data_IF_031724777903
#
_entry.id   IF_031724777903
#
_cell.length_a   1.000
_cell.length_b   1.000
_cell.length_c   1.000
_cell.angle_alpha   90.00
_cell.angle_beta   90.00
_cell.angle_gamma   90.00
#
_symmetry.space_group_name_H-M   'P 1'
#
loop_
_entity.id
_entity.type
_entity.pdbx_description
1 polymer ?
#
# COMPACT_ATOMS: atom_id res chain seq x y z
N UNK A 1 8.40 43.06 7.34
CA UNK A 1 7.32 42.38 6.45
C UNK A 1 8.03 40.86 7.53
N UNK A 2 7.15 40.01 8.03
CA UNK A 2 7.52 38.88 8.49
C UNK A 2 8.07 38.15 7.71
N UNK A 3 8.81 37.08 7.70
CA UNK A 3 9.12 36.13 6.55
C UNK A 3 7.89 35.24 6.50
N UNK A 4 8.07 35.07 4.81
CA UNK A 4 6.99 34.62 4.29
C UNK A 4 6.99 32.63 5.03
N UNK A 5 6.73 32.03 5.57
CA UNK A 5 6.36 30.65 5.85
C UNK A 5 7.14 30.12 4.60
N UNK A 6 8.04 29.17 4.62
CA UNK A 6 8.27 28.50 3.13
C UNK A 6 7.57 27.27 3.49
N UNK A 7 6.80 27.16 2.26
CA UNK A 7 5.78 25.86 2.41
C UNK A 7 6.96 24.60 1.99
N UNK A 8 7.21 23.25 2.61
CA UNK A 8 7.83 22.39 2.24
C UNK A 8 7.54 21.42 1.54
N UNK A 9 8.19 20.72 0.50
CA UNK A 9 7.74 19.74 -0.15
C UNK A 9 6.76 18.73 0.41
N UNK A 10 7.70 18.00 1.62
CA UNK A 10 6.63 17.09 2.60
C UNK A 10 5.48 17.81 3.10
N UNK A 11 5.53 19.48 3.48
CA UNK A 11 3.92 19.43 3.93
C UNK A 11 3.23 19.71 2.87
N UNK A 12 3.51 19.89 1.61
CA UNK A 12 2.46 19.86 0.12
C UNK A 12 2.15 18.06 0.42
N UNK A 13 2.55 17.01 0.54
CA UNK A 13 2.35 15.89 0.25
C UNK A 13 1.76 15.35 1.54
N UNK A 14 2.17 15.81 2.37
CA UNK A 14 1.03 15.66 3.94
C UNK A 14 -0.10 15.90 3.64
N UNK A 15 -0.21 17.43 3.19
CA UNK A 15 -1.74 17.76 2.97
C UNK A 15 -2.05 17.66 2.03
N UNK A 16 -1.84 16.77 0.69
CA UNK A 16 -2.21 16.36 -0.27
C UNK A 16 -2.86 14.85 0.18
N UNK A 17 -2.22 14.35 0.87
CA UNK A 17 -2.70 12.90 1.26
C UNK A 17 -3.87 13.11 2.57
N UNK A 18 -3.98 14.49 3.13
CA UNK A 18 -4.78 14.18 4.37
C UNK A 18 -6.28 14.80 3.71
N UNK A 19 -6.40 15.15 2.21
CA UNK A 19 -7.23 15.97 1.62
C UNK A 19 -7.79 14.24 0.97
N UNK A 20 -6.93 13.62 0.46
CA UNK A 20 -7.42 11.83 -0.41
C UNK A 20 -7.78 11.21 1.21
N UNK A 21 -7.72 11.69 2.01
CA UNK A 21 -7.86 10.86 3.11
C UNK A 21 -9.25 11.09 3.80
N UNK A 22 -9.70 12.44 3.75
CA UNK A 22 -11.20 13.14 3.86
C UNK A 22 -12.25 13.16 2.77
N UNK A 23 -12.12 13.22 1.43
CA UNK A 23 -12.54 13.51 0.40
C UNK A 23 -12.39 12.61 -0.54
N UNK A 24 -11.36 11.74 -0.86
CA UNK A 24 -10.78 10.91 -1.61
C UNK A 24 -9.71 11.41 -2.78
N UNK A 25 -9.80 11.05 -3.87
CA UNK A 25 -8.73 11.12 -4.96
C UNK A 25 -8.87 12.51 -6.11
N UNK A 26 -10.37 12.31 -6.51
CA UNK A 26 -10.94 13.01 -6.78
C UNK A 26 -11.28 14.82 -6.77
N UNK A 27 -11.05 14.72 -5.49
CA UNK A 27 -11.43 16.14 -4.70
C UNK A 27 -9.95 16.95 -4.86
N UNK A 28 -8.44 16.03 -5.45
CA UNK A 28 -7.35 16.63 -5.86
C UNK A 28 -7.10 17.40 -6.70
N UNK A 29 -6.85 18.67 -6.26
CA UNK A 29 -6.10 20.32 -7.31
C UNK A 29 -5.53 20.93 -6.67
N UNK A 30 -4.94 22.05 -7.18
CA UNK A 30 -4.04 22.85 -6.85
C UNK A 30 -4.71 24.01 -6.14
N UNK A 31 -5.98 24.18 -6.08
CA UNK A 31 -6.55 25.20 -5.38
C UNK A 31 -6.92 24.45 -4.05
N UNK A 32 -7.67 23.21 -4.12
CA UNK A 32 -7.99 22.61 -2.69
C UNK A 32 -7.01 22.22 -1.97
N UNK A 33 -5.43 22.02 -2.56
CA UNK A 33 -4.12 22.03 -1.59
C UNK A 33 -3.68 22.90 -1.17
N UNK A 34 -3.65 24.11 -2.03
CA UNK A 34 -3.17 25.70 -1.34
C UNK A 34 -4.08 25.93 -0.06
N UNK A 35 -6.00 25.86 -0.39
CA UNK A 35 -6.50 25.90 1.05
C UNK A 35 -6.65 25.39 2.33
N UNK A 36 -6.06 23.99 1.92
CA UNK A 36 -5.47 23.10 3.04
C UNK A 36 -4.34 23.90 3.61
N UNK A 37 -3.11 24.23 2.80
CA UNK A 37 -2.19 24.74 3.72
C UNK A 37 -2.18 26.32 4.06
N UNK A 38 -3.47 26.56 4.06
CA UNK A 38 -3.30 28.19 4.28
C UNK A 38 -2.62 29.44 3.19
N UNK A 39 -2.50 29.04 2.11
CA UNK A 39 -1.60 29.37 1.11
C UNK A 39 -2.41 29.80 -0.38
N UNK A 40 -1.31 30.31 -1.22
CA UNK A 40 -1.24 30.53 -2.81
C UNK A 40 -0.96 29.26 -3.18
N UNK A 41 -1.38 29.41 -4.73
CA UNK A 41 -0.99 27.43 -5.05
C UNK A 41 0.61 28.02 -5.70
N UNK A 42 1.28 29.01 -5.75
CA UNK A 42 2.80 29.33 -5.87
C UNK A 42 3.53 28.12 -5.34
N UNK A 43 3.56 27.78 -3.94
CA UNK A 43 4.41 26.91 -3.50
C UNK A 43 4.83 25.17 -4.04
N UNK A 44 3.08 25.37 -4.27
CA UNK A 44 2.99 23.47 -5.03
C UNK A 44 4.05 23.77 -6.49
N UNK A 45 3.65 24.84 -7.37
CA UNK A 45 4.76 25.45 -8.52
C UNK A 45 5.96 25.59 -8.35
N UNK A 46 6.68 25.70 -7.25
CA UNK A 46 8.03 25.83 -6.47
C UNK A 46 8.37 24.24 -6.48
N UNK A 47 7.73 23.45 -6.15
CA UNK A 47 8.37 22.34 -5.52
C UNK A 47 7.82 21.21 -6.04
N UNK A 48 6.71 21.02 -7.33
CA UNK A 48 6.34 20.23 -7.94
C UNK A 48 6.24 20.69 -9.58
N UNK A 49 6.99 20.15 -10.76
CA UNK A 49 7.18 20.69 -12.06
C UNK A 49 5.24 20.87 -12.56
N UNK A 50 4.84 19.74 -11.67
CA UNK A 50 3.22 19.56 -12.53
C UNK A 50 2.62 19.15 -11.45
N UNK A 51 1.42 18.95 -11.65
CA UNK A 51 0.49 17.87 -10.74
C UNK A 51 0.70 16.83 -11.10
N UNK A 52 0.89 15.70 -12.46
CA UNK A 52 1.42 14.71 -12.16
C UNK A 52 2.74 14.66 -11.04
N UNK A 53 3.83 15.23 -10.98
CA UNK A 53 4.50 15.08 -10.32
C UNK A 53 4.02 15.03 -8.88
N UNK A 54 3.50 15.90 -8.33
CA UNK A 54 2.87 15.72 -7.23
C UNK A 54 2.13 14.44 -6.75
N UNK A 55 1.33 14.31 -8.04
CA UNK A 55 0.83 13.05 -7.96
C UNK A 55 1.52 11.26 -7.63
N UNK A 56 2.97 11.94 -8.47
CA UNK A 56 3.84 10.58 -8.67
C UNK A 56 4.18 10.62 -6.96
N UNK A 57 4.43 11.70 -6.54
CA UNK A 57 5.08 12.02 -4.81
C UNK A 57 3.62 11.43 -3.98
N UNK A 58 2.77 12.05 -4.08
CA UNK A 58 1.76 11.27 -2.97
C UNK A 58 1.40 9.79 -2.83
N UNK A 59 1.69 9.27 -4.10
CA UNK A 59 1.47 7.34 -4.70
C UNK A 59 3.13 7.03 -3.91
N UNK A 60 4.26 7.38 -4.07
CA UNK A 60 5.36 6.32 -3.38
C UNK A 60 5.41 7.20 -1.74
N UNK A 61 4.23 8.04 -1.42
CA UNK A 61 4.32 8.38 0.16
C UNK A 61 3.82 7.54 0.78
N UNK A 62 2.35 7.31 0.11
CA UNK A 62 1.39 6.54 0.32
C UNK A 62 2.00 4.92 0.27
N UNK A 63 2.38 4.57 -0.87
CA UNK A 63 3.65 3.03 -0.66
C UNK A 63 4.51 2.82 0.43
N UNK A 64 5.08 4.17 0.32
CA UNK A 64 6.09 3.66 1.99
C UNK A 64 4.96 3.86 3.42
N UNK A 65 3.83 4.07 3.24
CA UNK A 65 2.98 4.19 4.10
C UNK A 65 2.36 2.81 4.26
N UNK A 66 1.84 2.26 3.82
CA UNK A 66 1.84 0.74 3.26
C UNK A 66 3.41 -0.09 4.08
N UNK A 67 4.14 0.21 3.39
CA UNK A 67 5.17 -0.69 3.69
C UNK A 67 5.27 -0.24 5.38
N UNK A 68 5.26 0.41 5.51
CA UNK A 68 5.81 0.62 7.24
C UNK A 68 4.81 -0.49 8.23
N UNK A 69 3.54 -0.30 7.32
CA UNK A 69 2.27 -0.77 7.81
C UNK A 69 2.76 -2.75 8.10
N UNK A 70 3.47 -2.91 7.19
CA UNK A 70 3.83 -4.52 6.95
C UNK A 70 5.09 -4.26 7.48
N UNK A 71 6.01 -3.63 7.80
CA UNK A 71 7.06 -3.60 9.08
C UNK A 71 6.99 -3.63 10.11
N UNK A 72 6.22 -2.79 10.88
CA UNK A 72 5.61 -2.74 11.67
C UNK A 72 4.94 -4.53 12.47
N UNK A 73 4.23 -4.87 11.70
CA UNK A 73 3.60 -6.23 11.62
C UNK A 73 4.14 -7.54 11.85
N UNK A 74 5.45 -7.16 11.09
CA UNK A 74 6.47 -7.91 10.90
C UNK A 74 7.36 -8.29 12.20
N UNK A 75 7.78 -6.86 12.59
CA UNK A 75 8.37 -6.61 14.08
C UNK A 75 7.81 -6.94 15.27
N UNK A 76 6.01 -7.09 15.01
CA UNK A 76 5.67 -7.56 16.44
C UNK A 76 5.79 -9.08 16.62
N UNK A 77 5.77 -9.93 15.51
CA UNK A 77 6.68 -11.46 16.13
C UNK A 77 5.23 -11.87 16.39
N UNK A 78 3.97 -11.70 15.89
CA UNK A 78 2.93 -11.92 15.86
C UNK A 78 2.32 -13.36 14.95
N UNK A 79 2.93 -12.76 13.98
CA UNK A 79 2.75 -13.83 12.88
C UNK A 79 4.20 -14.36 12.51
N UNK A 80 3.98 -15.61 11.90
CA UNK A 80 5.03 -15.92 10.74
C UNK A 80 5.52 -14.56 10.31
N UNK A 81 6.81 -14.10 9.45
CA UNK A 81 7.36 -12.86 8.46
C UNK A 81 6.17 -13.30 7.04
N UNK A 82 6.15 -13.97 6.33
CA UNK A 82 4.97 -14.06 5.37
C UNK A 82 3.75 -13.77 5.75
N UNK A 83 3.09 -14.27 6.69
CA UNK A 83 1.86 -14.42 7.31
C UNK A 83 1.72 -12.50 7.71
N UNK A 84 2.80 -12.49 8.48
CA UNK A 84 2.83 -10.97 8.37
C UNK A 84 3.01 -9.98 7.70
N UNK A 85 3.23 -9.85 6.76
CA UNK A 85 3.22 -9.13 5.91
C UNK A 85 1.95 -9.43 5.16
N UNK A 86 0.97 -9.75 4.59
CA UNK A 86 -0.27 -10.20 4.46
C UNK A 86 -1.43 -9.25 5.50
N UNK A 87 -1.32 -9.72 6.91
CA UNK A 87 -1.69 -9.10 7.82
C UNK A 87 -1.43 -7.60 7.81
N UNK A 88 -0.08 -7.07 7.89
CA UNK A 88 0.17 -5.42 7.57
C UNK A 88 -0.54 -5.10 6.70
N UNK A 89 -0.54 -5.36 5.50
CA UNK A 89 -1.38 -5.49 4.34
C UNK A 89 -2.67 -5.09 4.25
N UNK A 90 -3.48 -5.97 4.76
CA UNK A 90 -5.01 -5.59 5.29
C UNK A 90 -4.97 -4.88 6.11
N UNK A 91 -4.40 -4.51 7.15
CA UNK A 91 -4.50 -3.48 8.38
C UNK A 91 -4.28 -2.28 7.67
N UNK A 92 -3.37 -1.79 6.41
CA UNK A 92 -3.23 -0.84 5.70
C UNK A 92 -4.11 -0.47 5.13
N UNK A 93 -4.97 -1.02 4.42
CA UNK A 93 -6.37 -1.44 3.61
C UNK A 93 -7.89 -0.88 4.58
N UNK A 94 -7.35 -1.64 5.82
CA UNK A 94 -8.91 -1.04 6.64
C UNK A 94 -8.43 0.18 7.68
N UNK A 95 -6.81 0.88 7.98
CA UNK A 95 -7.27 1.68 8.78
C UNK A 95 -7.00 2.82 7.30
N UNK A 96 -6.86 2.82 6.28
CA UNK A 96 -6.50 3.75 5.28
C UNK A 96 -7.14 3.20 4.14
N UNK A 97 -8.40 3.01 3.93
CA UNK A 97 -8.91 2.81 3.02
C UNK A 97 -8.84 3.54 1.52
N UNK A 98 -8.71 5.03 1.68
CA UNK A 98 -9.05 5.84 0.77
C UNK A 98 -7.72 5.93 0.21
N UNK A 99 -6.18 5.77 0.91
CA UNK A 99 -4.99 5.34 0.58
C UNK A 99 -4.93 4.27 0.13
N UNK A 100 -5.30 3.40 0.50
CA UNK A 100 -5.31 1.88 -0.16
C UNK A 100 -5.91 2.03 -1.76
N UNK A 101 -7.07 2.84 -2.18
CA UNK A 101 -8.32 3.03 -3.01
C UNK A 101 -6.85 3.62 -4.43
N UNK A 102 -6.15 4.88 -3.60
CA UNK A 102 -5.20 5.89 -4.09
C UNK A 102 -3.90 5.14 -4.82
N UNK A 103 -3.75 3.76 -4.51
CA UNK A 103 -2.69 2.63 -4.49
C UNK A 103 -3.11 1.73 -5.77
N UNK A 104 -4.15 1.06 -5.50
CA UNK A 104 -4.42 -0.28 -6.02
C UNK A 104 -5.83 -0.17 -6.73
N UNK A 105 -6.77 0.93 -6.72
CA UNK A 105 -7.79 0.81 -7.11
C UNK A 105 -7.71 1.95 -8.54
N UNK A 106 -6.72 2.36 -8.63
CA UNK A 106 -6.94 3.19 -10.37
C UNK A 106 -6.04 2.84 -10.89
N UNK A 107 -6.06 3.16 -12.30
CA UNK A 107 -5.15 2.47 -13.74
C UNK A 107 -3.68 3.69 -13.42
N UNK A 108 -2.71 2.41 -12.90
CA UNK A 108 -1.19 2.89 -12.95
C UNK A 108 -0.12 3.07 -13.61
N UNK A 109 -1.06 2.23 -14.56
CA UNK A 109 0.43 1.59 -16.01
C UNK A 109 1.28 2.55 -16.09
N UNK A 110 1.46 4.09 -15.72
CA UNK A 110 2.20 5.38 -16.55
C UNK A 110 2.82 4.76 -15.14
N UNK A 111 2.94 4.61 -13.67
CA UNK A 111 3.84 5.21 -12.80
C UNK A 111 4.68 3.85 -12.36
N UNK A 112 6.38 3.70 -12.50
CA UNK A 112 6.86 2.62 -11.57
C UNK A 112 7.14 3.19 -9.84
N UNK A 113 6.84 2.67 -9.22
CA UNK A 113 6.98 2.55 -7.55
C UNK A 113 7.99 1.84 -7.23
N UNK A 114 9.27 2.01 -7.56
CA UNK A 114 10.81 0.91 -6.69
C UNK A 114 10.15 0.51 -5.70
N UNK A 115 9.51 1.07 -4.91
CA UNK A 115 9.35 0.36 -3.79
C UNK A 115 8.06 -0.67 -3.59
N UNK A 116 7.75 -0.98 -4.80
CA UNK A 116 6.44 -2.34 -5.00
C UNK A 116 7.29 -3.68 -5.90
N UNK A 117 8.93 -3.12 -6.38
CA UNK A 117 9.99 -3.81 -6.97
C UNK A 117 10.25 -4.84 -6.22
N UNK A 118 10.98 -3.79 -4.61
CA UNK A 118 11.91 -4.07 -3.76
C UNK A 118 11.04 -5.73 -2.81
N UNK A 119 9.37 -4.92 -2.87
CA UNK A 119 8.51 -5.52 -1.50
C UNK A 119 8.43 -7.07 -2.23
N UNK A 120 8.14 -7.19 -3.50
CA UNK A 120 7.85 -8.16 -4.05
C UNK A 120 9.27 -9.15 -4.28
N UNK A 121 10.34 -9.12 -4.20
CA UNK A 121 12.26 -9.39 -4.18
C UNK A 121 11.61 -10.04 -3.10
N UNK A 122 11.50 -9.02 -2.01
CA UNK A 122 11.39 -9.78 -0.70
C UNK A 122 10.40 -11.02 0.00
N UNK A 123 8.99 -10.72 -0.93
CA UNK A 123 7.86 -11.75 -0.58
C UNK A 123 8.44 -13.16 -1.66
N UNK A 124 9.08 -12.85 -2.48
CA UNK A 124 9.49 -14.04 -3.48
C UNK A 124 10.41 -14.90 -2.96
N UNK A 125 11.38 -13.82 -1.72
CA UNK A 125 12.50 -14.39 -0.99
C UNK A 125 12.10 -15.29 0.31
N UNK A 126 10.97 -14.83 0.87
CA UNK A 126 10.40 -15.33 2.04
C UNK A 126 9.45 -16.78 1.81
N UNK A 127 8.78 -16.74 0.40
CA UNK A 127 8.08 -17.89 -0.16
C UNK A 127 9.00 -18.89 -0.59
N UNK A 128 10.46 -18.68 -0.95
CA UNK A 128 11.34 -19.63 -1.28
C UNK A 128 11.75 -20.42 -0.05
N UNK A 129 12.44 -19.69 0.97
CA UNK A 129 12.76 -19.86 2.32
C UNK A 129 11.30 -20.93 2.95
N UNK A 130 10.94 -20.45 3.38
CA UNK A 130 9.40 -21.39 3.90
C UNK A 130 9.54 -22.05 3.40
N UNK A 131 9.02 -22.60 2.10
CA UNK A 131 8.67 -23.65 0.93
C UNK A 131 9.79 -24.60 0.61
N UNK A 132 10.67 -24.15 0.21
CA UNK A 132 11.91 -24.40 -0.58
C UNK A 132 11.60 -24.85 -2.25
N UNK A 133 10.45 -24.05 -2.93
CA UNK A 133 10.06 -23.81 -4.03
C UNK A 133 11.37 -23.05 -5.12
N UNK A 134 11.61 -23.94 -6.23
CA UNK A 134 12.11 -22.72 -7.12
C UNK A 134 11.48 -21.35 -7.18
N UNK A 135 12.45 -20.33 -8.34
CA UNK A 135 11.95 -19.26 -8.61
C UNK A 135 10.74 -19.12 -8.88
N UNK A 136 10.13 -19.77 -10.07
CA UNK A 136 9.16 -19.63 -11.21
C UNK A 136 8.10 -19.93 -9.73
N UNK A 137 8.48 -21.54 -9.22
CA UNK A 137 7.00 -21.65 -8.38
C UNK A 137 6.73 -20.87 -7.02
N UNK A 138 7.83 -20.70 -6.60
CA UNK A 138 7.89 -19.44 -5.87
C UNK A 138 7.06 -18.08 -6.22
N UNK A 139 7.22 -17.18 -7.18
CA UNK A 139 6.67 -16.08 -7.67
C UNK A 139 5.27 -16.35 -8.13
N UNK A 140 5.09 -17.91 -8.85
CA UNK A 140 3.10 -18.16 -8.54
C UNK A 140 2.56 -18.38 -7.60
N UNK A 141 3.25 -18.64 -6.73
CA UNK A 141 2.60 -19.32 -5.42
C UNK A 141 2.58 -17.80 -4.78
N UNK A 142 3.09 -16.58 -4.68
CA UNK A 142 3.17 -15.53 -4.07
C UNK A 142 1.82 -14.80 -4.80
N UNK A 143 1.73 -14.75 -5.88
CA UNK A 143 1.05 -14.53 -6.64
C UNK A 143 -0.65 -14.69 -6.33
N UNK A 144 -0.66 -16.30 -6.53
CA UNK A 144 -1.93 -16.44 -5.40
C UNK A 144 -2.52 -16.04 -4.48
N UNK A 145 -1.57 -16.19 -3.58
CA UNK A 145 -1.75 -15.43 -2.61
C UNK A 145 -1.64 -14.12 -2.33
N UNK A 146 -1.22 -13.56 -2.50
CA UNK A 146 -1.21 -11.85 -3.01
C UNK A 146 -2.47 -11.53 -3.39
N UNK A 147 -3.18 -12.29 -4.74
CA UNK A 147 -4.38 -12.33 -5.08
C UNK A 147 -5.81 -12.32 -4.10
N UNK A 148 -5.92 -13.34 -3.31
CA UNK A 148 -6.29 -13.75 -2.01
C UNK A 148 -6.31 -12.57 -1.10
N UNK A 149 -5.11 -12.14 -0.75
CA UNK A 149 -4.83 -11.40 0.49
C UNK A 149 -5.44 -9.75 -0.15
N UNK A 150 -5.21 -9.81 -1.26
CA UNK A 150 -5.50 -8.73 -2.01
C UNK A 150 -7.24 -8.58 -1.95
N UNK A 151 -8.17 -9.76 -2.38
CA UNK A 151 -9.30 -9.33 -2.19
C UNK A 151 -9.59 -9.06 -0.72
N UNK A 152 -9.56 -9.74 -0.04
CA UNK A 152 -10.00 -9.24 1.31
C UNK A 152 -9.36 -7.54 1.91
N UNK A 153 -8.11 -7.22 1.30
CA UNK A 153 -7.65 -5.89 1.28
C UNK A 153 -9.07 -4.93 0.69
N UNK A 154 -9.62 -4.71 -0.39
CA UNK A 154 -10.22 -4.58 -1.51
C UNK A 154 -11.75 -4.52 -0.71
N UNK A 155 -12.07 -5.90 -0.17
CA UNK A 155 -13.59 -5.99 0.00
C UNK A 155 -14.03 -4.73 1.44
N UNK A 156 -12.68 -4.58 2.81
CA UNK A 156 -12.28 -4.12 3.68
C UNK A 156 -12.03 -2.47 3.22
N UNK A 157 -11.10 -2.47 2.29
CA UNK A 157 -11.30 -0.59 1.52
C UNK A 157 -12.28 0.21 1.36
N UNK A 158 -13.51 -1.01 1.03
CA UNK A 158 -14.57 -0.73 0.02
C UNK A 158 -15.66 -0.58 1.25
N UNK A 159 -15.66 -1.20 2.14
CA UNK A 159 -16.50 -1.46 2.86
C UNK A 159 -17.45 -2.49 2.77
N UNK A 160 -17.23 -3.46 1.44
CA UNK A 160 -17.84 -4.32 0.89
C UNK A 160 -18.42 -5.61 2.37
N UNK A 161 -17.47 -5.62 2.61
CA UNK A 161 -17.67 -6.64 3.93
C UNK A 161 -16.79 -6.38 4.91
N UNK A 162 -16.70 -6.82 6.08
CA UNK A 162 -16.24 -6.81 7.47
C UNK A 162 -15.89 -8.05 7.80
N UNK A 163 -14.29 -8.51 8.42
CA UNK A 163 -14.23 -9.66 9.19
C UNK A 163 -13.20 -9.26 10.30
N UNK A 164 -13.17 -9.88 11.15
CA UNK A 164 -12.25 -10.09 12.68
C UNK A 164 -10.84 -10.12 12.40
N UNK A 165 -10.28 -9.63 13.26
CA UNK A 165 -8.62 -9.75 12.45
C UNK A 165 -8.66 -12.00 12.88
N UNK A 166 -9.03 -12.17 13.57
CA UNK A 166 -9.32 -13.88 14.05
C UNK A 166 -9.55 -14.89 12.51
N UNK A 167 -10.78 -14.19 12.10
CA UNK A 167 -11.10 -14.73 10.98
C UNK A 167 -9.82 -14.40 9.25
N UNK A 168 -9.60 -13.52 9.33
CA UNK A 168 -8.68 -12.99 8.37
C UNK A 168 -7.71 -14.29 8.60
N UNK A 169 -6.94 -13.67 9.52
CA UNK A 169 -6.14 -15.03 10.28
C UNK A 169 -6.26 -16.48 9.67
N UNK A 170 -7.37 -16.88 9.95
CA UNK A 170 -7.78 -18.17 9.74
C UNK A 170 -7.39 -18.72 8.27
N UNK A 171 -8.44 -17.45 7.36
CA UNK A 171 -8.43 -17.88 6.44
C UNK A 171 -7.30 -17.97 5.30
N UNK A 172 -6.19 -16.98 5.91
CA UNK A 172 -4.55 -16.60 5.51
C UNK A 172 -4.13 -17.62 5.62
N UNK A 173 -4.11 -18.22 7.30
CA UNK A 173 -4.04 -20.08 7.39
C UNK A 173 -4.14 -20.95 6.18
N UNK A 174 -5.76 -20.98 6.04
CA UNK A 174 -6.15 -22.16 5.47
C UNK A 174 -6.38 -22.50 3.64
N UNK A 175 -5.63 -20.94 3.21
CA UNK A 175 -5.51 -20.89 1.63
C UNK A 175 -4.34 -21.15 1.73
N UNK A 176 -3.07 -20.52 2.67
CA UNK A 176 -1.41 -21.01 2.32
C UNK A 176 -1.30 -22.58 2.81
N UNK A 177 -1.98 -23.05 3.81
CA UNK A 177 -1.98 -24.57 3.83
C UNK A 177 -2.67 -25.39 2.36
N UNK A 178 -3.59 -24.86 2.06
CA UNK A 178 -4.28 -25.93 0.53
C UNK A 178 -3.46 -25.80 -0.11
N UNK A 179 -2.75 -24.66 -0.92
CA UNK A 179 -2.13 -24.43 -1.80
C UNK A 179 -0.53 -24.68 -1.42
N UNK A 180 0.03 -24.18 -0.32
CA UNK A 180 1.57 -25.05 -0.45
C UNK A 180 1.43 -26.93 -1.02
N UNK A 181 0.14 -27.60 -0.10
CA UNK A 181 -0.18 -28.83 -0.21
C UNK A 181 -0.33 -28.97 -2.01
N UNK A 182 -1.37 -28.19 -2.82
CA UNK A 182 -1.01 -28.49 -4.33
C UNK A 182 -0.21 -28.20 -4.54
N UNK A 183 1.16 -27.48 -4.41
CA UNK A 183 2.13 -27.03 -4.85
C UNK A 183 3.03 -28.00 -4.67
N UNK A 184 3.06 -28.77 -3.69
CA UNK A 184 3.79 -30.24 -3.01
C UNK A 184 3.81 -30.80 -4.16
N UNK A 185 2.25 -31.38 -4.11
CA UNK A 185 1.80 -32.61 -5.05
C UNK A 185 2.13 -32.57 -6.48
N UNK A 186 2.39 -31.67 -7.11
CA UNK A 186 2.95 -31.32 -8.38
C UNK A 186 4.35 -31.76 -8.77
N UNK A 187 4.79 -33.26 -8.27
CA UNK A 187 6.22 -33.25 -8.94
C UNK A 187 6.35 -33.99 -9.86
#
# INVERSE_FOLDING_TARGET
MPPKVKVSKEQIISATLDIVRRHGYDALNARSIASELGSSTQPIFSNFDSMEDLELAIVVAAARLCRSFVDREQASGKYPPYKASGMGYIRFAKDEPALFRLLYMRNRSEYIVPEDEELMDSMYSLVRHNTGFDPERSQLFHIEMWAFVHGIASMLATGYQQFSEELISQMMTDVYLGMRKQFEGEK
#
